data_IF_399459269614
#
_entry.id   IF_399459269614
#
_cell.length_a   1.000
_cell.length_b   1.000
_cell.length_c   1.000
_cell.angle_alpha   90.00
_cell.angle_beta   90.00
_cell.angle_gamma   90.00
#
_symmetry.space_group_name_H-M   'P 1'
#
loop_
_entity.id
_entity.type
_entity.pdbx_description
1 polymer ?
#
# COMPACT_ATOMS: atom_id res chain seq x y z
N UNK A 1 5.32 9.86 -12.67
CA UNK A 1 3.50 10.56 -12.07
C UNK A 1 3.57 10.39 -10.68
N UNK A 2 2.53 10.99 -10.20
CA UNK A 2 2.20 10.91 -8.90
C UNK A 2 1.05 9.72 -8.73
N UNK A 3 1.15 9.34 -7.80
CA UNK A 3 0.41 8.17 -6.98
C UNK A 3 -0.30 8.15 -5.34
N UNK A 4 -1.59 8.20 -5.83
CA UNK A 4 -2.16 7.96 -4.70
C UNK A 4 -2.22 6.66 -3.75
N UNK A 5 -1.89 6.86 -2.43
CA UNK A 5 -1.53 6.07 -1.57
C UNK A 5 -3.08 5.33 -1.09
N UNK A 6 -3.76 4.12 -1.15
CA UNK A 6 -4.76 3.46 -0.77
C UNK A 6 -5.58 3.88 0.82
N UNK A 7 -4.10 3.70 1.88
CA UNK A 7 -4.68 3.75 3.30
C UNK A 7 -4.58 5.51 3.86
N UNK A 8 -3.43 6.06 3.27
CA UNK A 8 -3.40 7.75 4.06
C UNK A 8 -4.40 8.65 2.86
N UNK A 9 -4.30 8.28 1.63
CA UNK A 9 -4.87 8.97 0.49
C UNK A 9 -4.02 9.88 0.15
N UNK A 10 -2.63 10.25 0.48
CA UNK A 10 -1.99 11.18 0.40
C UNK A 10 -1.11 11.13 -1.45
N UNK A 11 -0.85 11.95 -2.06
CA UNK A 11 -0.33 11.59 -2.98
C UNK A 11 1.20 11.87 -2.62
N UNK A 12 1.88 10.43 -3.49
CA UNK A 12 3.37 9.87 -3.70
C UNK A 12 3.90 9.77 -4.72
N UNK A 13 4.88 9.96 -5.09
CA UNK A 13 5.87 10.26 -6.00
C UNK A 13 5.52 8.61 -6.81
N UNK A 14 5.77 8.13 -7.68
CA UNK A 14 5.74 6.64 -8.33
C UNK A 14 7.10 5.86 -7.99
N UNK A 15 8.37 6.67 -7.22
CA UNK A 15 9.47 5.93 -6.52
C UNK A 15 9.29 5.32 -5.13
N UNK A 16 8.56 5.93 -4.62
CA UNK A 16 7.90 5.96 -3.23
C UNK A 16 6.72 4.99 -2.85
N UNK A 17 5.99 4.29 -4.28
CA UNK A 17 4.67 3.66 -3.81
C UNK A 17 4.97 2.44 -4.41
N UNK A 18 4.76 1.84 -3.25
CA UNK A 18 4.77 0.13 -3.17
C UNK A 18 3.17 -0.26 -3.41
N UNK A 19 3.35 -1.30 -4.64
CA UNK A 19 2.20 -2.21 -4.77
C UNK A 19 1.94 -3.71 -3.98
N UNK A 20 1.52 -3.55 -3.42
CA UNK A 20 0.87 -4.43 -2.25
C UNK A 20 -0.53 -5.23 -2.40
N UNK A 21 -0.43 -6.81 -2.62
CA UNK A 21 -1.63 -7.68 -2.80
C UNK A 21 -2.19 -7.72 -1.51
N UNK A 22 -3.34 -7.63 -1.39
CA UNK A 22 -4.74 -7.59 -0.20
C UNK A 22 -5.38 -8.93 -0.71
N UNK A 23 -5.27 -10.07 0.15
CA UNK A 23 -6.54 -10.97 -0.04
C UNK A 23 -7.73 -10.25 0.99
N UNK A 24 -8.30 -10.39 0.11
CA UNK A 24 -10.12 -9.65 0.92
C UNK A 24 -11.03 -10.71 0.67
N UNK A 25 -11.66 -11.19 1.46
CA UNK A 25 -12.52 -12.42 1.76
C UNK A 25 -12.33 -13.71 0.52
N UNK A 26 -12.60 -13.65 -0.88
CA UNK A 26 -11.89 -14.25 -1.20
C UNK A 26 -11.20 -14.19 -3.08
N UNK A 27 -10.85 -12.83 -2.61
CA UNK A 27 -9.98 -12.03 -4.26
C UNK A 27 -8.65 -11.62 -3.74
N UNK A 28 -7.72 -11.48 -4.33
CA UNK A 28 -6.38 -10.46 -4.01
C UNK A 28 -6.59 -9.58 -5.02
N UNK A 29 -6.47 -8.41 -4.15
CA UNK A 29 -6.65 -6.75 -4.86
C UNK A 29 -5.20 -6.23 -4.71
N UNK A 30 -4.37 -5.83 -5.80
CA UNK A 30 -3.64 -4.86 -5.39
C UNK A 30 -4.09 -3.45 -5.10
N UNK A 31 -3.28 -3.34 -4.51
CA UNK A 31 -3.27 -1.76 -4.07
C UNK A 31 -2.22 -0.97 -3.82
N UNK A 32 -1.79 0.02 -3.59
CA UNK A 32 -0.77 1.14 -4.22
C UNK A 32 -0.69 1.70 -2.66
N UNK A 33 0.53 1.91 -1.92
CA UNK A 33 0.76 2.53 -0.72
C UNK A 33 2.26 3.34 -0.39
N UNK A 34 2.31 4.36 0.13
CA UNK A 34 3.01 5.03 0.27
C UNK A 34 3.99 4.46 1.30
N UNK A 35 5.31 4.42 1.23
CA UNK A 35 6.44 4.41 1.90
C UNK A 35 6.28 4.13 3.22
N UNK A 36 5.55 4.96 3.31
CA UNK A 36 5.26 4.49 5.51
C UNK A 36 4.13 4.16 5.73
N UNK A 37 2.83 3.65 5.09
CA UNK A 37 1.71 2.79 4.98
C UNK A 37 2.19 1.59 4.95
N UNK A 38 3.45 1.63 4.08
CA UNK A 38 4.19 0.42 3.82
C UNK A 38 4.69 -0.59 4.51
N UNK A 39 5.48 0.51 5.64
CA UNK A 39 6.19 -0.19 6.39
C UNK A 39 5.20 -0.72 7.50
N UNK A 40 4.20 -0.09 7.90
CA UNK A 40 3.25 0.16 8.75
C UNK A 40 2.78 -1.47 8.52
N UNK A 41 2.17 -1.82 7.29
CA UNK A 41 1.51 -3.02 6.67
C UNK A 41 2.62 -4.18 7.37
N UNK A 42 4.11 -4.38 6.65
CA UNK A 42 4.68 -5.13 7.01
C UNK A 42 5.30 -5.67 8.32
N UNK A 43 5.07 -4.36 9.20
CA UNK A 43 4.99 -4.79 10.36
C UNK A 43 3.85 -5.89 10.66
N UNK A 44 2.72 -5.30 10.72
CA UNK A 44 1.28 -5.89 11.05
C UNK A 44 1.08 -7.56 10.33
N UNK A 45 2.24 -7.66 9.06
CA UNK A 45 1.91 -8.83 8.75
C UNK A 45 3.12 -9.88 9.42
N UNK A 46 3.65 -9.63 10.19
CA UNK A 46 4.82 -10.54 11.15
C UNK A 46 4.12 -10.77 12.33
N UNK A 47 2.90 -10.68 12.26
CA UNK A 47 2.07 -11.23 13.85
C UNK A 47 1.15 -12.30 13.63
#
# INVERSE_FOLDING_TARGET
MTHKCFYCTDDTEEKKIHVVTFQVTDTDRNEMLCDECYQEWLQGIKG
#
